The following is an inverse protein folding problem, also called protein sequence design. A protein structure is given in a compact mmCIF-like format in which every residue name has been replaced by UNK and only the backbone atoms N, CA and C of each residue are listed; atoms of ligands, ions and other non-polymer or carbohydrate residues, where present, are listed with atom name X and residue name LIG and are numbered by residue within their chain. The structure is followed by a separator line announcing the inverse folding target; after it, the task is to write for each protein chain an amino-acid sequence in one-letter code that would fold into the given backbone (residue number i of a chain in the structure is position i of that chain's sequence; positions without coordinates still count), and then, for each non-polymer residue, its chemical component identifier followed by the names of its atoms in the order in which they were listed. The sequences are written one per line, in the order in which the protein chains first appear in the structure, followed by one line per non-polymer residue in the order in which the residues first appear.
data_IF_324061894494
#
_entry.id   IF_324061894494
#
_cell.length_a   1.000
_cell.length_b   1.000
_cell.length_c   1.000
_cell.angle_alpha   90.00
_cell.angle_beta   90.00
_cell.angle_gamma   90.00
#
_symmetry.space_group_name_H-M   'P 1'
#
loop_
_entity.id
_entity.type
_entity.pdbx_description
1 polymer ?
#
# COMPACT_ATOMS: atom_id res chain seq x y z
N UNK A 1 -5.37 21.23 -21.55
CA UNK A 1 -5.70 22.08 -19.85
C UNK A 1 -7.09 21.74 -19.81
N UNK A 2 -7.56 21.13 -19.18
CA UNK A 2 -9.30 21.30 -18.75
C UNK A 2 -9.40 22.25 -18.07
N UNK A 3 -10.58 22.71 -18.60
CA UNK A 3 -11.34 24.13 -18.22
C UNK A 3 -12.19 23.40 -16.51
N UNK A 4 -11.53 23.44 -15.54
CA UNK A 4 -12.25 23.23 -14.33
C UNK A 4 -13.50 24.45 -14.08
N UNK A 5 -14.12 24.23 -13.60
CA UNK A 5 -15.69 25.34 -13.27
C UNK A 5 -16.05 25.11 -11.81
N UNK A 6 -15.93 26.03 -10.94
CA UNK A 6 -16.53 26.21 -9.62
C UNK A 6 -17.98 25.71 -9.81
N UNK A 7 -18.61 24.79 -9.21
CA UNK A 7 -20.24 24.11 -8.89
C UNK A 7 -20.91 23.36 -9.07
N UNK A 8 -21.60 22.92 -7.96
CA UNK A 8 -22.20 21.56 -8.16
C UNK A 8 -22.96 20.69 -9.43
N UNK A 9 -23.13 21.67 -10.35
CA UNK A 9 -23.96 21.54 -11.86
C UNK A 9 -22.73 21.14 -12.71
N UNK A 10 -21.47 22.05 -12.24
CA UNK A 10 -20.08 21.35 -13.20
C UNK A 10 -19.66 19.54 -13.01
N UNK A 11 -19.73 20.02 -11.34
CA UNK A 11 -19.00 18.33 -10.60
C UNK A 11 -20.05 17.48 -11.08
N UNK A 12 -21.35 17.31 -10.68
CA UNK A 12 -22.19 16.70 -11.37
C UNK A 12 -22.26 15.98 -13.09
N UNK A 13 -21.76 16.76 -13.78
CA UNK A 13 -21.71 16.76 -15.06
C UNK A 13 -20.58 15.62 -15.65
N UNK A 14 -19.10 16.16 -14.84
CA UNK A 14 -18.34 15.61 -14.88
C UNK A 14 -18.49 14.03 -14.36
N UNK A 15 -19.05 13.56 -13.32
CA UNK A 15 -19.60 12.37 -12.63
C UNK A 15 -20.38 11.81 -13.49
N UNK A 16 -21.54 12.29 -14.55
CA UNK A 16 -21.85 11.74 -15.33
C UNK A 16 -21.49 11.39 -16.28
N UNK A 17 -20.38 11.92 -16.79
CA UNK A 17 -19.22 11.41 -18.30
C UNK A 17 -17.88 10.61 -17.46
N UNK A 18 -17.88 10.27 -16.41
CA UNK A 18 -16.70 9.38 -16.02
C UNK A 18 -17.08 8.19 -16.56
N UNK A 19 -15.91 8.00 -17.38
CA UNK A 19 -16.11 6.63 -17.86
C UNK A 19 -15.81 5.01 -16.75
N UNK A 20 -15.16 5.70 -15.69
CA UNK A 20 -15.29 5.00 -14.20
C UNK A 20 -15.88 5.00 -13.26
N UNK A 21 -17.42 5.90 -13.00
CA UNK A 21 -18.39 5.95 -12.85
C UNK A 21 -19.23 4.56 -12.20
N UNK A 22 -19.35 3.55 -13.08
CA UNK A 22 -19.72 2.59 -12.82
C UNK A 22 -18.94 1.28 -11.25
N UNK A 23 -17.38 1.81 -11.17
CA UNK A 23 -16.95 0.63 -10.56
C UNK A 23 -17.02 1.31 -9.19
N UNK A 24 -17.80 2.60 -9.11
CA UNK A 24 -18.44 3.13 -7.31
C UNK A 24 -18.96 2.41 -7.10
N UNK A 25 -19.81 1.48 -7.84
CA UNK A 25 -20.90 0.71 -7.38
C UNK A 25 -20.19 -1.02 -6.98
N UNK A 26 -19.11 -1.27 -6.84
CA UNK A 26 -18.21 -2.23 -6.72
C UNK A 26 -17.68 -2.16 -5.56
N UNK A 27 -17.22 -1.42 -4.95
CA UNK A 27 -16.99 -1.23 -3.44
C UNK A 27 -18.19 -0.59 -2.34
N UNK A 28 -17.69 -0.98 -1.10
CA UNK A 28 -18.78 -1.11 -0.19
C UNK A 28 -18.59 0.69 0.61
N UNK A 29 -19.53 1.49 0.64
CA UNK A 29 -19.31 3.12 1.06
C UNK A 29 -20.01 3.67 2.64
N UNK A 30 -19.05 3.91 3.48
CA UNK A 30 -19.59 3.90 4.22
C UNK A 30 -20.73 4.98 4.62
N UNK A 31 -21.48 4.24 5.76
CA UNK A 31 -22.74 5.41 5.89
C UNK A 31 -23.04 5.90 7.05
N UNK A 32 -23.56 7.30 7.22
CA UNK A 32 -24.10 8.01 8.39
C UNK A 32 -24.95 7.12 9.50
N UNK A 33 -25.41 8.27 10.52
CA UNK A 33 -26.09 7.31 11.26
C UNK A 33 -27.70 7.11 11.06
N UNK A 34 -27.93 8.07 10.00
CA UNK A 34 -28.97 8.40 9.61
C UNK A 34 -29.05 7.39 7.63
N UNK A 35 -27.97 6.79 7.69
CA UNK A 35 -28.47 5.98 6.36
C UNK A 35 -27.41 6.33 4.98
N UNK A 36 -27.24 7.75 5.32
CA UNK A 36 -26.46 8.20 3.85
C UNK A 36 -25.07 7.84 3.87
N UNK A 37 -24.83 7.80 2.59
CA UNK A 37 -23.40 7.64 1.90
C UNK A 37 -22.32 8.85 2.76
N UNK A 38 -21.60 8.73 3.08
CA UNK A 38 -20.22 9.12 3.05
C UNK A 38 -19.12 9.65 2.05
N UNK A 39 -19.28 11.30 1.96
CA UNK A 39 -17.71 11.46 0.95
C UNK A 39 -16.81 10.78 1.76
N UNK A 40 -16.19 9.89 1.24
CA UNK A 40 -15.26 9.11 1.23
C UNK A 40 -14.10 9.64 0.85
N UNK A 41 -13.10 10.48 1.34
CA UNK A 41 -11.37 10.88 0.64
C UNK A 41 -10.20 10.48 1.45
N UNK A 42 -10.40 9.61 1.96
CA UNK A 42 -9.13 8.88 2.72
C UNK A 42 -8.87 7.85 2.51
N UNK A 43 -8.73 7.46 1.01
CA UNK A 43 -8.27 6.31 0.38
C UNK A 43 -7.17 6.31 0.24
N UNK A 44 -6.25 7.14 0.68
CA UNK A 44 -4.93 7.36 0.60
C UNK A 44 -4.32 6.23 1.87
N UNK A 45 -5.24 6.52 3.02
CA UNK A 45 -5.02 5.69 4.00
C UNK A 45 -5.32 4.42 4.03
N UNK A 46 -6.85 4.05 4.17
CA UNK A 46 -7.09 2.97 3.91
C UNK A 46 -8.41 3.04 2.95
N UNK A 47 -8.30 2.54 1.55
CA UNK A 47 -9.66 2.37 0.42
C UNK A 47 -10.26 1.83 1.09
N UNK A 48 -11.86 2.20 0.28
CA UNK A 48 -13.16 1.24 0.11
C UNK A 48 -12.65 -0.18 -0.04
N UNK A 49 -13.38 -1.24 0.77
CA UNK A 49 -14.17 -1.92 0.69
C UNK A 49 -14.10 -2.63 -0.62
N UNK A 50 -13.72 -3.23 -1.82
CA UNK A 50 -14.10 -4.13 -3.01
C UNK A 50 -15.67 -5.31 -2.29
N UNK A 51 -16.34 -5.22 -2.93
CA UNK A 51 -17.51 -6.03 -2.50
C UNK A 51 -17.32 -7.38 -2.80
N UNK A 52 -16.41 -8.00 -3.85
CA UNK A 52 -15.84 -9.28 -4.01
C UNK A 52 -15.30 -9.92 -2.41
N UNK A 53 -14.27 -9.15 -1.66
CA UNK A 53 -13.33 -9.43 -1.32
C UNK A 53 -13.65 -10.57 -0.08
N UNK A 54 -14.96 -10.51 0.16
CA UNK A 54 -15.74 -11.54 0.95
C UNK A 54 -15.79 -12.50 0.34
N UNK A 55 -16.18 -12.77 -1.05
CA UNK A 55 -16.01 -14.06 -1.41
C UNK A 55 -14.68 -14.74 -1.83
N UNK A 56 -13.82 -13.88 -2.05
CA UNK A 56 -12.34 -14.18 -2.00
C UNK A 56 -11.68 -15.23 -0.95
N UNK A 57 -12.06 -14.19 0.42
CA UNK A 57 -11.66 -14.95 1.75
C UNK A 57 -12.38 -16.00 1.94
N UNK A 58 -13.79 -16.09 1.78
CA UNK A 58 -14.84 -17.18 1.69
C UNK A 58 -13.90 -18.94 1.08
N UNK A 59 -13.98 -18.14 -0.44
CA UNK A 59 -12.75 -19.12 -0.88
C UNK A 59 -11.92 -20.06 -0.40
N UNK A 60 -10.77 -19.42 0.29
CA UNK A 60 -9.48 -19.70 0.86
C UNK A 60 -9.98 -20.64 1.94
N UNK A 61 -10.88 -20.17 2.67
CA UNK A 61 -11.66 -20.70 3.65
C UNK A 61 -12.05 -21.98 3.53
N UNK A 62 -12.83 -22.14 2.34
CA UNK A 62 -14.07 -23.31 1.60
C UNK A 62 -12.47 -24.27 1.40
N UNK A 63 -11.40 -23.90 0.53
CA UNK A 63 -10.37 -24.75 0.12
C UNK A 63 -9.67 -24.95 1.37
N UNK A 64 -8.78 -24.33 2.36
CA UNK A 64 -8.87 -24.79 3.15
C UNK A 64 -9.53 -25.96 4.29
N UNK A 65 -10.76 -25.94 4.39
CA UNK A 65 -11.84 -26.36 5.10
C UNK A 65 -11.73 -28.34 4.29
N UNK A 66 -11.68 -28.16 2.85
CA UNK A 66 -12.15 -29.07 1.64
C UNK A 66 -10.60 -29.85 1.32
N UNK A 67 -9.29 -29.72 1.45
CA UNK A 67 -8.42 -29.86 0.48
C UNK A 67 -7.12 -29.92 2.14
N UNK A 68 -7.49 -29.39 3.19
CA UNK A 68 -6.34 -29.59 3.98
C UNK A 68 -5.06 -29.16 3.32
N UNK A 69 -3.87 -29.91 3.48
CA UNK A 69 -2.60 -29.61 3.14
C UNK A 69 -2.60 -29.58 1.19
N UNK A 70 -3.79 -30.82 0.69
CA UNK A 70 -3.57 -30.38 -1.13
C UNK A 70 -4.08 -28.82 -1.11
N UNK A 71 -4.76 -28.38 -0.51
CA UNK A 71 -5.04 -27.02 -0.81
C UNK A 71 -3.56 -26.44 -1.35
N UNK A 72 -2.12 -26.47 -1.49
CA UNK A 72 -1.16 -26.21 -1.67
C UNK A 72 -1.12 -26.07 -3.30
N UNK A 73 -1.76 -27.28 -3.62
CA UNK A 73 -1.75 -27.43 -5.29
C UNK A 73 -3.24 -27.46 -5.97
N UNK A 74 -4.22 -27.82 -5.21
CA UNK A 74 -4.79 -28.23 -5.75
C UNK A 74 -6.15 -26.87 -5.28
N UNK A 75 -6.05 -26.50 -4.95
CA UNK A 75 -7.09 -25.07 -4.32
C UNK A 75 -7.41 -24.52 -5.60
N UNK A 76 -8.39 -23.35 -5.49
CA UNK A 76 -8.94 -22.58 -6.87
C UNK A 76 -7.64 -22.20 -6.93
N UNK A 77 -6.70 -21.24 -5.90
CA UNK A 77 -5.59 -20.64 -6.39
C UNK A 77 -4.49 -21.32 -5.60
N UNK A 78 -3.82 -22.00 -6.09
CA UNK A 78 -2.61 -23.13 -5.35
C UNK A 78 -2.06 -22.38 -4.62
N UNK A 79 -1.83 -22.32 -3.39
CA UNK A 79 -0.75 -21.59 -2.27
C UNK A 79 0.52 -21.34 -2.86
N UNK A 80 1.12 -22.64 -3.23
CA UNK A 80 2.57 -22.95 -3.73
C UNK A 80 3.14 -21.27 -4.46
N UNK A 81 1.93 -20.75 -5.47
CA UNK A 81 2.00 -19.99 -6.26
C UNK A 81 1.39 -18.54 -5.67
N UNK A 82 1.07 -18.46 -4.97
CA UNK A 82 0.17 -17.34 -4.27
C UNK A 82 0.60 -16.10 -4.52
N UNK A 83 1.86 -15.62 -4.28
CA UNK A 83 2.87 -14.84 -4.13
C UNK A 83 3.17 -14.37 -5.90
N UNK A 84 2.55 -15.56 -7.27
CA UNK A 84 2.66 -14.70 -8.12
C UNK A 84 1.59 -14.45 -9.41
N UNK A 85 0.19 -14.53 -8.34
CA UNK A 85 -0.50 -14.53 -9.44
C UNK A 85 -1.15 -12.79 -9.67
N UNK A 86 -0.54 -11.58 -8.24
CA UNK A 86 -0.90 -10.50 -8.73
C UNK A 86 0.49 -9.47 -9.26
N UNK A 87 1.30 -10.37 -9.26
CA UNK A 87 2.68 -9.74 -10.18
C UNK A 87 2.44 -9.10 -11.35
N UNK A 88 1.87 -9.60 -12.53
CA UNK A 88 1.61 -9.10 -13.92
C UNK A 88 0.68 -7.71 -13.31
N UNK A 89 -0.30 -8.21 -12.94
CA UNK A 89 -1.24 -6.57 -12.47
C UNK A 89 -0.34 -5.50 -11.96
N UNK A 90 0.14 -5.92 -10.77
CA UNK A 90 0.94 -4.44 -10.04
C UNK A 90 1.77 -4.03 -10.86
N UNK A 91 2.23 -4.67 -11.48
CA UNK A 91 4.21 -4.42 -12.48
C UNK A 91 3.64 -3.38 -13.09
N UNK A 92 1.99 -2.93 -14.22
CA UNK A 92 1.14 -2.62 -14.43
C UNK A 92 0.89 -0.68 -14.07
N UNK A 93 0.19 -1.73 -12.83
CA UNK A 93 0.07 0.00 -11.92
C UNK A 93 0.97 0.65 -11.75
N UNK A 94 2.02 -0.08 -11.29
CA UNK A 94 3.57 0.77 -10.87
C UNK A 94 4.49 1.01 -11.94
N UNK A 95 4.15 0.88 -12.76
CA UNK A 95 4.91 0.94 -14.24
C UNK A 95 6.30 0.37 -14.38
N UNK A 96 6.48 -1.06 -13.63
CA UNK A 96 7.25 -2.04 -13.33
C UNK A 96 7.37 -2.94 -14.29
N UNK A 97 8.65 -3.54 -14.61
CA UNK A 97 8.57 -4.93 -15.37
C UNK A 97 8.10 -5.97 -14.12
N UNK A 98 7.34 -7.21 -14.67
CA UNK A 98 7.11 -8.30 -13.35
C UNK A 98 8.42 -8.63 -12.67
N UNK A 99 9.27 -8.77 -13.41
CA UNK A 99 10.51 -9.56 -12.54
C UNK A 99 10.95 -8.28 -11.59
N UNK A 100 10.28 -7.15 -11.53
CA UNK A 100 11.15 -6.46 -10.27
C UNK A 100 9.92 -6.07 -9.47
N UNK A 101 8.63 -7.04 -9.37
CA UNK A 101 7.79 -6.74 -8.71
C UNK A 101 7.26 -8.48 -7.61
N UNK A 102 7.05 -7.96 -6.68
CA UNK A 102 6.53 -9.20 -5.67
C UNK A 102 5.87 -8.66 -4.57
N UNK A 103 4.25 -9.29 -4.64
CA UNK A 103 3.32 -8.69 -3.68
C UNK A 103 3.65 -9.85 -2.14
N UNK A 104 3.73 -8.76 -1.05
CA UNK A 104 3.78 -9.66 -0.13
C UNK A 104 3.28 -8.91 1.17
N UNK A 105 4.30 -8.81 2.20
CA UNK A 105 3.60 -8.61 3.93
C UNK A 105 3.00 -6.85 3.71
N UNK A 106 2.91 -6.32 5.02
CA UNK A 106 2.85 -5.41 5.12
C UNK A 106 4.26 -4.31 4.91
N UNK A 107 3.88 -2.75 4.50
CA UNK A 107 5.11 -1.79 4.21
C UNK A 107 6.01 -2.18 5.86
N UNK A 108 5.42 -1.93 6.42
CA UNK A 108 6.32 -2.03 7.99
C UNK A 108 7.58 -3.37 7.67
N UNK A 109 7.37 -4.33 7.63
CA UNK A 109 7.53 -5.93 7.26
C UNK A 109 8.45 -5.49 6.13
N UNK A 110 7.56 -5.00 4.39
CA UNK A 110 8.78 -5.52 4.28
C UNK A 110 10.00 -4.19 4.39
N UNK A 111 10.12 -3.44 4.58
CA UNK A 111 10.66 -2.22 4.92
C UNK A 111 12.03 -2.89 6.09
N UNK A 112 11.69 -4.21 6.75
CA UNK A 112 12.41 -4.68 8.36
C UNK A 112 13.16 -5.58 7.13
N UNK A 113 12.43 -6.32 6.30
CA UNK A 113 13.49 -7.42 5.53
C UNK A 113 14.54 -6.66 4.58
N UNK A 114 14.19 -5.84 4.09
CA UNK A 114 14.69 -4.99 2.85
C UNK A 114 15.83 -4.41 3.75
N UNK A 115 15.94 -3.79 5.43
CA UNK A 115 16.93 -3.55 5.74
C UNK A 115 17.76 -4.48 6.18
N UNK A 116 17.27 -5.80 7.05
CA UNK A 116 18.32 -7.06 6.95
C UNK A 116 18.94 -7.25 5.87
N UNK A 117 18.17 -7.17 4.57
CA UNK A 117 18.96 -7.85 3.33
C UNK A 117 19.58 -7.32 3.11
N UNK A 118 19.91 -5.59 2.81
CA UNK A 118 20.67 -4.65 2.38
C UNK A 118 21.25 -3.63 3.09
N UNK A 119 20.87 -3.41 4.29
CA UNK A 119 21.52 -2.23 5.08
C UNK A 119 22.73 -3.41 5.76
N UNK A 120 24.26 -2.65 5.54
CA UNK A 120 25.10 -3.66 5.75
C UNK A 120 26.07 -1.93 6.06
N UNK A 121 25.32 -1.82 7.57
CA UNK A 121 26.87 -0.92 8.05
C UNK A 121 27.97 -1.22 8.70
N UNK A 122 29.04 0.01 8.80
CA UNK A 122 30.29 -0.01 8.91
C UNK A 122 30.13 1.15 9.73
N UNK A 123 31.66 1.09 10.59
CA UNK A 123 31.81 2.47 11.08
C UNK A 123 31.78 3.64 10.81
N UNK A 124 32.43 3.60 8.97
CA UNK A 124 32.30 4.94 8.37
C UNK A 124 31.25 5.14 7.36
N UNK A 125 30.00 4.41 7.50
CA UNK A 125 28.89 4.09 6.27
C UNK A 125 27.69 3.65 7.22
N UNK A 126 26.80 4.34 7.70
CA UNK A 126 26.31 3.63 8.92
C UNK A 126 24.49 4.48 8.92
N UNK A 127 25.01 5.78 8.64
CA UNK A 127 23.85 6.80 8.68
C UNK A 127 22.75 6.44 7.24
N UNK A 128 21.40 6.59 7.72
CA UNK A 128 20.21 6.52 7.38
C UNK A 128 19.46 7.82 7.00
N UNK A 129 19.18 8.25 5.58
CA UNK A 129 18.97 9.67 5.09
C UNK A 129 17.02 9.20 5.07
N UNK A 130 15.80 9.70 5.68
CA UNK A 130 14.42 9.73 4.99
C UNK A 130 13.85 11.23 5.54
N UNK A 131 13.34 11.28 4.58
CA UNK A 131 11.98 12.29 4.76
C UNK A 131 11.82 12.46 6.27
N UNK A 132 11.64 14.07 6.52
CA UNK A 132 11.44 14.57 7.82
C UNK A 132 10.34 14.02 7.96
N UNK A 133 8.84 14.35 7.44
CA UNK A 133 7.79 14.11 7.78
C UNK A 133 7.29 12.67 6.96
N UNK A 134 8.28 11.81 7.05
CA UNK A 134 8.06 9.99 6.91
C UNK A 134 7.37 9.89 8.14
N UNK A 135 6.10 8.66 7.70
CA UNK A 135 5.39 8.23 8.60
C UNK A 135 6.18 7.61 9.92
N UNK A 136 5.64 8.03 10.99
CA UNK A 136 5.59 7.45 12.13
C UNK A 136 6.67 6.18 12.54
N UNK A 137 5.93 4.84 11.72
CA UNK A 137 6.11 3.39 11.53
C UNK A 137 7.49 3.48 11.16
N UNK A 138 8.34 4.26 9.90
CA UNK A 138 9.08 4.08 9.19
C UNK A 138 10.26 4.96 9.95
N UNK A 139 10.04 5.77 10.30
CA UNK A 139 11.23 6.03 11.13
C UNK A 139 11.79 5.05 12.64
N UNK A 140 10.07 4.68 13.20
CA UNK A 140 10.67 3.93 14.08
C UNK A 140 11.15 2.56 13.59
N UNK A 141 11.04 1.98 12.21
CA UNK A 141 11.41 0.88 11.57
C UNK A 141 13.42 1.36 11.45
N UNK A 142 13.72 2.40 11.05
CA UNK A 142 14.62 2.80 10.74
C UNK A 142 15.90 2.94 11.92
N UNK A 143 15.35 3.85 13.12
CA UNK A 143 15.57 3.87 14.42
C UNK A 143 16.15 2.85 14.96
N UNK A 144 14.93 1.44 14.69
CA UNK A 144 14.99 0.51 15.31
C UNK A 144 16.62 -0.75 14.65
N UNK A 145 16.79 -0.48 13.53
CA UNK A 145 17.80 -0.69 12.68
C UNK A 145 19.15 -0.31 13.25
N UNK A 146 19.10 1.05 13.16
CA UNK A 146 20.29 1.87 13.84
C UNK A 146 20.92 0.80 15.18
N UNK A 147 19.70 1.07 16.21
CA UNK A 147 20.02 0.37 17.33
C UNK A 147 20.50 -0.98 17.12
N UNK A 148 20.10 -1.86 16.67
CA UNK A 148 20.38 -3.49 16.42
C UNK A 148 21.38 -3.54 15.82
N UNK A 149 22.71 -2.48 15.00
CA UNK A 149 23.43 -2.42 14.42
C UNK A 149 24.40 -1.96 15.69
N UNK A 150 24.02 -1.65 16.72
CA UNK A 150 25.05 -0.92 17.50
C UNK A 150 25.40 0.48 17.17
N UNK A 151 24.40 1.57 16.37
CA UNK A 151 24.80 2.66 16.17
C UNK A 151 23.75 3.38 17.18
N UNK A 152 24.04 4.88 17.11
CA UNK A 152 23.39 5.56 17.79
C UNK A 152 22.53 6.44 17.04
N UNK A 153 21.13 6.23 17.10
CA UNK A 153 19.66 6.46 16.23
C UNK A 153 19.66 7.87 15.73
N UNK A 154 20.34 8.49 17.07
CA UNK A 154 20.14 10.25 16.76
C UNK A 154 21.10 11.16 16.29
N UNK A 155 22.75 10.22 15.96
CA UNK A 155 23.32 10.27 15.28
C UNK A 155 23.53 9.60 14.05
N UNK A 156 22.69 8.89 13.64
CA UNK A 156 22.52 7.90 12.44
C UNK A 156 21.28 7.91 11.92
N UNK A 157 20.23 8.65 12.26
CA UNK A 157 19.15 9.13 11.51
C UNK A 157 19.40 10.47 11.20
N UNK A 158 19.09 10.88 9.71
CA UNK A 158 19.61 12.46 9.11
C UNK A 158 17.79 12.35 8.58
N UNK A 159 17.11 13.84 9.14
CA UNK A 159 16.05 13.92 8.71
C UNK A 159 16.18 14.51 7.34
N UNK A 160 15.88 14.34 5.91
CA UNK A 160 16.36 15.54 4.66
C UNK A 160 14.76 16.40 5.15
N UNK A 161 14.74 17.72 5.06
CA UNK A 161 14.01 18.81 4.87
C UNK A 161 13.80 19.45 3.51
N UNK A 162 12.49 19.52 3.29
CA UNK A 162 12.42 20.81 2.18
C UNK A 162 13.16 21.92 2.78
N UNK A 163 13.71 22.84 1.50
CA UNK A 163 14.29 24.62 1.98
C UNK A 163 12.69 25.11 2.18
N UNK A 164 13.37 26.35 2.52
CA UNK A 164 12.64 27.46 3.32
C UNK A 164 11.70 27.68 2.06
N UNK A 165 10.37 27.42 1.76
CA UNK A 165 9.39 27.81 0.77
C UNK A 165 9.59 26.93 -0.46
N UNK A 166 9.73 25.60 0.01
CA UNK A 166 10.00 24.77 -1.07
C UNK A 166 9.52 23.49 -0.55
N UNK A 167 8.81 22.19 -1.78
CA UNK A 167 8.11 21.27 -1.11
C UNK A 167 9.51 20.31 -1.59
N UNK A 168 9.19 18.61 -0.65
CA UNK A 168 9.89 17.94 -1.25
C UNK A 168 8.95 17.30 -2.08
N UNK A 169 9.56 17.31 -3.57
CA UNK A 169 9.37 16.90 -4.86
C UNK A 169 9.68 15.11 -4.88
#
# INVERSE_FOLDING_TARGET
MSNYQLGLEFAKNQDKNDALSAYRNQFHIPKDKQGNELIYMTGNSLGLQPKRTKAYINQELDDWANLGVEGHTDAMHPWLKYHEYLTESMANIVGAKPVEVVIMNTLTSNLHFMMVSFYKPTKTRYKILIEADAFPSDKYAVESQLRHHGFDDKEGLILWKARKGQELA
#
